data_IF_746897912554
#
_entry.id   IF_746897912554
#
_cell.length_a   1.000
_cell.length_b   1.000
_cell.length_c   1.000
_cell.angle_alpha   90.00
_cell.angle_beta   90.00
_cell.angle_gamma   90.00
#
_symmetry.space_group_name_H-M   'P 1'
#
loop_
_entity.id
_entity.type
_entity.pdbx_description
1 polymer ?
#
# COMPACT_ATOMS: atom_id res chain seq x y z
N UNK A 1 -6.55 -2.81 35.07
CA UNK A 1 -6.53 -3.81 33.51
C UNK A 1 -5.50 -4.85 33.86
N UNK A 2 -6.03 -5.84 33.17
CA UNK A 2 -5.15 -7.41 33.17
C UNK A 2 -3.62 -7.59 32.65
N UNK A 3 -3.36 -8.61 32.81
CA UNK A 3 -1.89 -8.97 32.50
C UNK A 3 -1.80 -8.60 30.90
N UNK A 4 -2.53 -9.00 30.25
CA UNK A 4 -2.53 -8.94 28.53
C UNK A 4 -2.51 -7.01 28.03
N UNK A 5 -3.14 -6.27 28.32
CA UNK A 5 -3.03 -5.19 28.80
C UNK A 5 -2.47 -4.03 29.02
N UNK A 6 -1.43 -4.64 30.23
CA UNK A 6 -0.23 -4.30 30.70
C UNK A 6 1.07 -4.54 29.90
N UNK A 7 0.73 -6.03 29.25
CA UNK A 7 2.13 -6.32 28.71
C UNK A 7 1.62 -5.88 26.79
N UNK A 8 0.41 -5.68 26.61
CA UNK A 8 0.65 -4.87 25.14
C UNK A 8 1.33 -3.02 25.45
N UNK A 9 0.56 -2.64 26.12
CA UNK A 9 0.71 -1.36 26.63
C UNK A 9 2.61 -1.38 26.71
N UNK A 10 3.00 -1.86 27.17
CA UNK A 10 4.36 -1.95 27.44
C UNK A 10 5.32 -2.28 26.39
N UNK A 11 4.39 -3.33 24.96
CA UNK A 11 5.16 -3.46 23.89
C UNK A 11 4.77 -2.03 22.86
N UNK A 12 3.33 -1.62 23.29
CA UNK A 12 3.42 -0.47 21.71
C UNK A 12 4.01 0.65 22.17
N UNK A 13 4.80 0.57 23.48
CA UNK A 13 6.31 2.03 23.86
C UNK A 13 7.13 1.35 23.02
N UNK A 14 7.16 0.23 22.46
CA UNK A 14 8.65 0.40 21.63
C UNK A 14 8.96 0.78 20.06
N UNK A 15 9.82 0.81 20.18
CA UNK A 15 10.20 1.66 19.17
C UNK A 15 9.87 0.35 17.72
N UNK A 16 10.00 -0.70 17.83
CA UNK A 16 9.99 -1.66 17.03
C UNK A 16 8.41 -1.79 16.51
N UNK A 17 7.70 -1.85 17.67
CA UNK A 17 5.72 -2.18 17.04
C UNK A 17 5.83 -0.57 16.71
N UNK A 18 6.55 0.82 17.10
CA UNK A 18 5.76 1.76 16.40
C UNK A 18 6.45 2.01 15.12
N UNK A 19 7.08 1.72 14.30
CA UNK A 19 8.23 1.60 12.89
C UNK A 19 7.19 0.72 12.07
N UNK A 20 6.75 -0.67 13.18
CA UNK A 20 5.79 -1.36 12.18
C UNK A 20 4.55 -0.38 11.76
N UNK A 21 3.71 -0.07 12.76
CA UNK A 21 2.30 1.21 12.77
C UNK A 21 2.80 1.85 11.80
N UNK A 22 3.71 2.77 11.34
CA UNK A 22 4.17 3.63 10.81
C UNK A 22 4.22 2.97 9.65
N UNK A 23 5.15 1.64 9.47
CA UNK A 23 4.89 1.30 8.20
C UNK A 23 3.62 0.65 7.28
N UNK A 24 2.74 0.01 8.13
CA UNK A 24 1.22 -0.21 7.69
C UNK A 24 0.41 1.50 7.32
N UNK A 25 1.08 2.42 7.99
CA UNK A 25 0.90 4.11 6.94
C UNK A 25 1.12 4.07 5.62
N UNK A 26 2.69 3.89 6.02
CA UNK A 26 3.11 4.65 4.69
C UNK A 26 3.55 3.59 3.03
N UNK A 27 3.46 2.37 3.91
CA UNK A 27 3.75 1.36 2.40
C UNK A 27 2.56 1.55 1.58
N UNK A 28 0.74 1.33 2.22
CA UNK A 28 -0.31 1.36 0.98
C UNK A 28 0.08 2.58 -0.03
N UNK A 29 0.85 3.82 0.89
CA UNK A 29 0.69 4.87 0.65
C UNK A 29 1.69 4.92 -0.80
N UNK A 30 2.76 4.44 -0.67
CA UNK A 30 3.69 4.04 -1.49
C UNK A 30 3.58 3.45 -2.64
N UNK A 31 2.98 2.60 -2.24
CA UNK A 31 2.01 1.32 -3.37
C UNK A 31 1.63 1.61 -4.28
N UNK A 32 0.24 3.00 -3.76
CA UNK A 32 -0.98 3.22 -4.71
C UNK A 32 0.06 4.62 -5.53
N UNK A 33 1.18 4.84 -4.87
CA UNK A 33 1.85 5.98 -5.63
C UNK A 33 2.05 5.53 -6.86
N UNK A 34 3.33 4.10 -6.70
CA UNK A 34 3.88 3.37 -7.71
C UNK A 34 3.06 2.55 -9.01
N UNK A 35 1.98 2.06 -8.71
CA UNK A 35 0.47 1.61 -9.48
C UNK A 35 -0.34 2.64 -10.05
N UNK A 36 -0.56 4.05 -9.68
CA UNK A 36 -1.24 5.40 -10.34
C UNK A 36 -0.38 5.50 -11.19
N UNK A 37 1.62 5.89 -10.92
CA UNK A 37 2.38 6.46 -11.91
C UNK A 37 2.37 5.77 -12.57
N UNK A 38 2.60 4.38 -12.60
CA UNK A 38 2.98 3.36 -14.00
C UNK A 38 1.48 3.45 -15.37
N UNK A 39 0.39 3.39 -14.36
CA UNK A 39 -1.14 3.59 -14.69
C UNK A 39 -1.36 4.53 -15.68
N UNK A 40 -0.79 5.72 -14.88
CA UNK A 40 -0.96 7.12 -15.89
C UNK A 40 0.00 7.14 -16.87
N UNK A 41 0.94 6.33 -17.19
CA UNK A 41 2.11 6.65 -18.18
C UNK A 41 1.29 5.41 -19.48
N UNK A 42 0.80 4.25 -18.64
CA UNK A 42 0.54 3.18 -19.49
C UNK A 42 -0.81 3.06 -19.88
N UNK A 43 -1.64 3.68 -19.30
CA UNK A 43 -3.27 3.84 -19.07
C UNK A 43 -3.87 1.96 -19.12
N UNK A 44 -2.61 1.00 -18.41
CA UNK A 44 -2.78 -0.37 -18.56
C UNK A 44 -2.67 -0.83 -17.30
N UNK A 45 -3.57 -1.69 -16.84
CA UNK A 45 -3.85 -2.88 -15.56
C UNK A 45 -1.78 -2.84 -14.72
N UNK A 46 -1.34 -2.53 -13.80
CA UNK A 46 -0.22 -2.75 -13.13
C UNK A 46 0.21 -4.52 -13.22
N UNK A 47 1.09 -5.19 -13.95
CA UNK A 47 1.24 -6.49 -13.52
C UNK A 47 1.85 -6.50 -11.78
N UNK A 48 1.24 -7.69 -11.46
CA UNK A 48 2.03 -8.13 -9.96
C UNK A 48 3.79 -8.28 -10.10
N UNK A 49 4.44 -8.78 -11.03
CA UNK A 49 5.56 -8.74 -10.88
C UNK A 49 6.43 -7.33 -11.23
N UNK A 50 5.34 -6.27 -11.70
CA UNK A 50 6.52 -4.66 -11.45
C UNK A 50 6.25 -4.17 -10.28
N UNK A 51 5.69 -4.55 -9.14
CA UNK A 51 5.07 -4.09 -7.63
C UNK A 51 6.17 -4.92 -7.26
N UNK A 52 7.01 -4.09 -6.04
CA UNK A 52 7.86 -4.08 -5.25
C UNK A 52 7.28 -4.86 -3.81
N UNK A 53 5.99 -5.94 -4.35
CA UNK A 53 5.33 -7.19 -2.96
C UNK A 53 6.36 -7.94 -2.63
N UNK A 54 7.09 -8.05 -2.02
CA UNK A 54 7.83 -8.78 -1.12
C UNK A 54 7.59 -8.64 0.49
N UNK A 55 7.47 -9.51 0.83
CA UNK A 55 7.48 -9.82 2.45
C UNK A 55 5.69 -9.26 2.78
N UNK A 56 5.47 -9.53 4.20
CA UNK A 56 4.15 -9.48 4.57
C UNK A 56 3.57 -8.41 4.90
N UNK A 57 4.63 -7.07 4.89
CA UNK A 57 3.67 -5.75 5.09
C UNK A 57 3.17 -5.09 4.03
N UNK A 58 4.25 -5.96 2.69
CA UNK A 58 3.58 -4.97 1.13
C UNK A 58 2.31 -6.02 0.84
N UNK A 59 1.93 -7.14 1.32
CA UNK A 59 1.05 -7.78 0.93
C UNK A 59 -0.18 -7.48 1.56
N UNK A 60 0.15 -6.45 3.16
CA UNK A 60 -0.64 -6.10 3.84
C UNK A 60 -1.29 -4.98 3.50
N UNK A 61 -0.12 -4.38 2.88
CA UNK A 61 -0.61 -3.09 1.79
C UNK A 61 -1.31 -3.12 0.79
N UNK A 62 -0.95 -3.85 0.00
CA UNK A 62 -2.29 -4.11 -1.16
C UNK A 62 -3.48 -4.50 -0.96
N UNK A 63 -3.81 -5.49 0.11
CA UNK A 63 -4.93 -5.71 0.92
C UNK A 63 -5.55 -4.57 1.37
N UNK A 64 -5.07 -3.62 2.11
CA UNK A 64 -5.80 -2.52 2.80
C UNK A 64 -6.22 -1.53 0.99
N UNK A 65 -5.22 -1.00 0.38
CA UNK A 65 -5.83 -0.51 -0.87
C UNK A 65 -7.11 -1.35 -1.80
N UNK A 66 -6.63 -2.42 -1.69
CA UNK A 66 -8.09 -3.56 -1.99
C UNK A 66 -9.33 -3.14 -1.60
N UNK A 67 -9.27 -3.41 -0.22
CA UNK A 67 -10.34 -3.18 0.92
C UNK A 67 -10.46 -1.53 0.76
N UNK A 68 -9.90 -0.53 0.69
CA UNK A 68 -10.16 0.80 0.44
C UNK A 68 -11.31 1.10 -0.65
N UNK A 69 -10.80 0.01 -1.64
CA UNK A 69 -11.93 0.90 -3.09
C UNK A 69 -10.82 1.44 -3.99
N UNK A 70 -9.73 1.49 -3.34
CA UNK A 70 -8.61 2.48 -4.08
C UNK A 70 -7.86 1.66 -5.55
N UNK A 71 -7.84 0.14 -5.64
CA UNK A 71 -7.18 0.13 -6.62
C UNK A 71 -8.48 -1.67 -6.61
N UNK A 72 -8.62 -2.01 -8.25
CA UNK A 72 -9.27 -3.22 -8.30
C UNK A 72 -8.10 -3.93 -9.32
N UNK A 73 -8.62 -5.75 -8.67
CA UNK A 73 -7.75 -6.71 -9.09
C UNK A 73 -8.23 -7.57 -10.72
N UNK A 74 -7.25 -7.62 -11.12
CA UNK A 74 -7.80 -7.75 -12.51
C UNK A 74 -7.14 -9.27 -12.81
N UNK A 75 -7.58 -10.51 -12.91
CA UNK A 75 -6.88 -11.56 -13.68
C UNK A 75 -5.67 -11.13 -14.68
N UNK A 76 -4.08 -11.61 -14.35
CA UNK A 76 -3.08 -11.38 -15.18
C UNK A 76 -2.99 -11.85 -16.41
N UNK A 77 -2.10 -11.77 -17.01
CA UNK A 77 -2.16 -12.48 -18.29
C UNK A 77 -0.73 -13.49 -18.54
N UNK A 78 -0.07 -13.84 -19.42
CA UNK A 78 1.11 -15.44 -19.09
C UNK A 78 1.76 -15.38 -18.54
N UNK A 79 2.60 -13.55 -17.97
CA UNK A 79 3.28 -13.48 -16.65
C UNK A 79 3.03 -13.23 -15.92
N UNK A 80 1.77 -12.48 -15.70
CA UNK A 80 1.44 -12.18 -14.20
C UNK A 80 0.29 -12.74 -13.60
N UNK A 81 0.31 -13.19 -12.22
CA UNK A 81 -0.90 -13.94 -11.64
C UNK A 81 -2.01 -12.67 -11.51
N UNK A 82 -1.72 -11.26 -11.49
CA UNK A 82 -2.69 -10.45 -11.38
C UNK A 82 -2.13 -9.16 -11.75
N UNK A 83 -3.48 -8.45 -12.01
CA UNK A 83 -3.18 -7.25 -12.57
C UNK A 83 -3.57 -6.19 -11.77
N UNK A 84 -3.46 -4.96 -11.47
CA UNK A 84 -4.06 -3.94 -10.80
C UNK A 84 -4.04 -2.44 -11.41
N UNK A 85 -5.45 -2.02 -11.37
CA UNK A 85 -6.16 -1.12 -11.92
C UNK A 85 -6.28 0.45 -10.56
N UNK A 86 -6.04 1.79 -10.96
CA UNK A 86 -6.45 2.53 -9.61
C UNK A 86 -7.98 2.43 -10.29
N UNK A 87 -8.71 2.21 -9.13
CA UNK A 87 -10.10 3.68 -9.44
C UNK A 87 -10.10 4.54 -9.71
N UNK A 88 -11.18 5.52 -9.63
CA UNK A 88 -11.15 6.92 -10.30
C UNK A 88 -10.92 7.47 -8.83
N UNK A 89 -11.28 7.22 -7.42
CA UNK A 89 -11.16 7.62 -6.17
C UNK A 89 -9.39 7.25 -5.84
N UNK A 90 -8.68 6.35 -6.59
CA UNK A 90 -7.35 5.86 -5.97
C UNK A 90 -6.61 7.01 -6.96
N UNK A 91 -6.88 7.52 -7.95
CA UNK A 91 -6.08 8.56 -8.81
C UNK A 91 -6.78 10.09 -8.77
N UNK A 92 -7.74 9.74 -7.94
CA UNK A 92 -7.72 11.32 -6.87
C UNK A 92 -7.10 11.42 -5.72
N UNK A 93 -6.57 10.69 -5.59
CA UNK A 93 -5.80 10.81 -3.61
C UNK A 93 -4.66 10.79 -4.54
N UNK A 94 -3.90 9.71 -5.46
CA UNK A 94 -2.88 10.05 -6.15
C UNK A 94 -2.53 11.17 -6.62
N UNK A 95 -3.15 12.08 -6.77
CA UNK A 95 -3.16 13.56 -8.01
C UNK A 95 -2.65 14.46 -6.74
N UNK A 96 -3.77 14.19 -5.62
CA UNK A 96 -3.53 14.97 -4.34
C UNK A 96 -1.92 14.76 -3.76
N UNK A 97 -1.37 13.58 -3.69
CA UNK A 97 -0.18 13.61 -2.93
C UNK A 97 0.68 13.63 -4.20
N UNK A 98 0.45 14.04 -4.97
CA UNK A 98 1.59 14.57 -6.02
C UNK A 98 1.77 16.07 -5.63
N UNK A 99 0.62 16.86 -5.68
CA UNK A 99 0.05 17.81 -5.36
C UNK A 99 0.84 18.70 -4.34
N UNK A 100 0.94 17.74 -3.27
CA UNK A 100 1.17 17.71 -1.08
C UNK A 100 2.95 17.42 -1.38
N UNK A 101 3.41 16.92 -2.48
CA UNK A 101 5.10 16.84 -2.91
C UNK A 101 5.36 15.42 -1.42
N UNK A 102 4.06 14.86 -1.15
CA UNK A 102 4.63 13.39 -0.40
C UNK A 102 5.68 12.76 -1.13
N UNK A 103 6.79 12.20 -0.32
CA UNK A 103 7.36 11.35 -0.55
C UNK A 103 8.15 10.40 0.64
N UNK A 104 8.04 9.01 0.43
CA UNK A 104 8.17 8.39 1.61
C UNK A 104 9.50 8.87 2.61
N UNK A 105 9.17 8.93 3.70
CA UNK A 105 10.72 9.43 4.52
C UNK A 105 11.58 8.49 4.29
N UNK A 106 12.84 8.16 4.06
CA UNK A 106 13.85 7.49 3.79
C UNK A 106 14.53 7.02 5.57
#
# INVERSE_FOLDING_TARGET
MGAYEDLTERLKQTEVVQQVLSALEEEPVALLQAICGEYAVSNEPVPDHHLPISGYLKEVALRTLLSAGLLQREPGGRLSIYAYRPTAEGMKYYKKLLKDGWSRRQ
#
